data_IF_025231816343
#
_entry.id   IF_025231816343
#
_cell.length_a   1.000
_cell.length_b   1.000
_cell.length_c   1.000
_cell.angle_alpha   90.00
_cell.angle_beta   90.00
_cell.angle_gamma   90.00
#
_symmetry.space_group_name_H-M   'P 1'
#
loop_
_entity.id
_entity.type
_entity.pdbx_description
1 polymer ?
#
# COMPACT_ATOMS: atom_id res chain seq x y z
N UNK A 1 -2.08 1.51 -9.63
CA UNK A 1 -2.25 2.01 -8.53
C UNK A 1 -2.09 3.93 -8.53
N UNK A 2 -1.03 3.84 -8.93
CA UNK A 2 -0.52 5.60 -8.90
C UNK A 2 -1.68 6.05 -9.66
N UNK A 3 -2.17 6.31 -10.80
CA UNK A 3 -3.09 7.24 -11.54
C UNK A 3 -4.36 7.40 -10.52
N UNK A 4 -4.90 6.58 -10.55
CA UNK A 4 -5.84 6.75 -9.36
C UNK A 4 -5.41 7.58 -7.46
N UNK A 5 -4.65 7.17 -7.94
CA UNK A 5 -4.11 8.06 -6.09
C UNK A 5 -3.73 9.00 -6.21
N UNK A 6 -3.09 9.90 -7.42
CA UNK A 6 -2.56 10.97 -7.53
C UNK A 6 -3.90 11.95 -7.82
N UNK A 7 -4.79 11.09 -8.94
CA UNK A 7 -6.59 11.89 -9.28
C UNK A 7 -7.21 12.15 -7.93
N UNK A 8 -7.11 11.33 -6.85
CA UNK A 8 -7.49 11.49 -5.63
C UNK A 8 -7.53 12.42 -4.63
N UNK A 9 -5.57 12.13 -4.39
CA UNK A 9 -4.68 13.46 -3.49
C UNK A 9 -5.37 14.71 -4.23
N UNK A 10 -5.36 14.48 -5.42
CA UNK A 10 -4.65 16.31 -6.26
C UNK A 10 -6.26 16.77 -5.92
N UNK A 11 -7.14 16.05 -5.88
CA UNK A 11 -8.67 16.45 -5.64
C UNK A 11 -9.14 17.06 -4.19
N UNK A 12 -8.31 15.98 -3.25
CA UNK A 12 -8.54 16.40 -1.65
C UNK A 12 -7.33 17.47 -1.55
N UNK A 13 -6.01 17.81 -2.44
CA UNK A 13 -5.01 18.73 -2.30
C UNK A 13 -5.96 20.27 -2.50
N UNK A 14 -6.53 20.35 -3.64
CA UNK A 14 -7.29 21.20 -3.64
C UNK A 14 -8.33 22.20 -3.02
N UNK A 15 -9.10 20.98 -2.07
CA UNK A 15 -9.49 21.33 -0.42
C UNK A 15 -8.95 22.12 0.24
N UNK A 16 -7.70 21.20 0.76
CA UNK A 16 -6.90 21.16 1.61
C UNK A 16 -5.38 22.15 2.17
N UNK A 17 -4.97 22.44 0.44
CA UNK A 17 -4.07 23.55 0.18
C UNK A 17 -3.18 22.68 -0.30
N UNK A 18 -3.14 21.39 -0.15
CA UNK A 18 -1.62 20.41 -0.48
C UNK A 18 -0.91 20.57 -1.63
N UNK A 19 0.23 20.53 -2.04
CA UNK A 19 0.99 20.52 -3.28
C UNK A 19 0.25 19.36 -4.19
N UNK A 20 0.19 19.55 -5.53
CA UNK A 20 -0.28 18.82 -6.25
C UNK A 20 1.02 16.90 -5.83
N UNK A 21 0.17 15.87 -6.33
CA UNK A 21 1.06 14.88 -6.10
C UNK A 21 2.26 14.72 -7.44
N UNK A 22 3.50 14.54 -6.74
CA UNK A 22 4.45 14.22 -8.29
C UNK A 22 5.15 12.59 -8.58
N UNK A 23 5.37 12.05 -9.31
CA UNK A 23 5.47 10.95 -8.91
C UNK A 23 6.85 10.62 -8.37
N UNK A 24 7.79 11.36 -8.02
CA UNK A 24 8.94 11.63 -6.68
C UNK A 24 8.03 11.15 -5.73
N UNK A 25 7.29 12.32 -5.26
CA UNK A 25 6.76 11.71 -4.02
C UNK A 25 6.02 10.40 -3.46
N UNK A 26 5.36 9.63 -4.87
CA UNK A 26 4.31 8.71 -4.94
C UNK A 26 5.71 7.61 -4.66
N UNK A 27 6.78 7.60 -5.13
CA UNK A 27 7.71 6.70 -5.52
C UNK A 27 8.30 6.68 -3.76
N UNK A 28 8.84 7.98 -3.22
CA UNK A 28 9.35 7.54 -1.53
C UNK A 28 8.22 7.26 -1.03
N UNK A 29 7.25 7.35 -0.86
CA UNK A 29 5.84 6.17 -0.33
C UNK A 29 5.88 5.12 -0.77
N UNK A 30 6.25 5.02 -1.76
CA UNK A 30 6.07 3.40 -2.22
C UNK A 30 7.06 2.47 -1.81
N UNK A 31 8.34 3.27 -2.02
CA UNK A 31 9.72 2.63 -2.11
C UNK A 31 9.21 1.52 -0.73
N UNK A 32 10.53 1.07 -0.55
CA UNK A 32 11.22 -0.31 0.82
C UNK A 32 10.43 1.10 2.19
N UNK A 33 11.00 1.81 2.50
CA UNK A 33 10.65 2.72 3.46
C UNK A 33 9.60 3.27 3.57
N UNK A 34 8.86 3.96 2.93
CA UNK A 34 7.93 4.82 2.41
C UNK A 34 6.91 4.01 3.37
N UNK A 35 5.41 4.40 3.49
CA UNK A 35 4.25 4.58 4.40
C UNK A 35 3.78 3.60 3.56
N UNK A 36 3.27 3.58 2.15
CA UNK A 36 2.17 2.61 1.36
C UNK A 36 3.06 1.76 1.00
N UNK A 37 1.93 0.61 1.25
CA UNK A 37 2.39 -0.81 1.23
C UNK A 37 1.58 -1.30 0.05
N UNK A 38 2.67 -1.26 -1.06
CA UNK A 38 2.05 -1.23 -2.58
C UNK A 38 3.32 -1.85 -3.53
N UNK A 39 3.47 -3.00 -3.85
CA UNK A 39 4.21 -3.61 -4.72
C UNK A 39 3.89 -4.99 -4.93
N UNK A 40 4.87 -6.17 -5.09
CA UNK A 40 4.89 -7.22 -5.35
C UNK A 40 4.33 -8.18 -3.63
N UNK A 41 4.00 -9.51 -3.57
CA UNK A 41 3.89 -9.76 -2.41
C UNK A 41 5.13 -9.88 -1.43
N UNK A 42 6.31 -9.88 -1.96
CA UNK A 42 7.24 -10.25 -1.34
C UNK A 42 7.93 -8.67 -0.71
N UNK A 43 7.54 -7.75 -1.03
CA UNK A 43 7.80 -6.47 -0.92
C UNK A 43 6.90 -6.31 0.13
N UNK A 44 5.42 -6.36 -0.18
CA UNK A 44 4.29 -6.51 0.87
C UNK A 44 4.87 -6.97 2.05
N UNK A 45 4.91 -8.34 2.48
CA UNK A 45 5.22 -9.29 3.37
C UNK A 45 6.71 -8.38 4.08
N UNK A 46 7.74 -8.26 3.46
CA UNK A 46 8.57 -7.67 4.07
C UNK A 46 8.23 -6.47 4.93
N UNK A 47 7.21 -5.35 4.15
CA UNK A 47 7.19 -4.06 4.44
C UNK A 47 5.95 -4.39 6.43
N UNK A 48 5.38 -5.02 6.28
CA UNK A 48 4.44 -5.52 7.14
C UNK A 48 5.71 -6.33 8.35
N UNK A 49 6.07 -6.81 8.17
CA UNK A 49 7.28 -7.15 9.04
C UNK A 49 8.11 -6.07 9.72
N UNK A 50 8.11 -4.79 8.90
CA UNK A 50 9.30 -4.40 8.93
C UNK A 50 8.05 -3.12 9.98
N UNK A 51 7.05 -2.90 9.17
CA UNK A 51 6.26 -2.12 10.49
C UNK A 51 5.84 -3.10 11.27
N UNK A 52 5.49 -3.75 12.16
CA UNK A 52 5.32 -4.73 13.11
C UNK A 52 6.61 -4.80 13.79
N UNK A 53 7.81 -5.35 13.49
CA UNK A 53 8.69 -5.00 14.19
C UNK A 53 9.06 -3.35 15.01
N UNK A 54 8.43 -2.57 14.22
CA UNK A 54 8.97 -0.94 14.82
C UNK A 54 8.16 -0.53 15.32
N UNK A 55 7.10 -1.44 15.24
CA UNK A 55 5.91 -0.76 16.46
C UNK A 55 5.87 -1.76 18.16
N UNK A 56 6.76 -2.44 17.89
CA UNK A 56 7.05 -3.54 18.90
C UNK A 56 6.49 -4.87 18.81
N UNK A 57 5.67 -4.90 17.56
CA UNK A 57 4.99 -5.86 17.34
C UNK A 57 3.38 -5.40 16.83
N UNK A 58 2.74 -6.07 15.93
CA UNK A 58 1.21 -6.05 15.73
C UNK A 58 0.77 -6.98 15.17
N UNK A 59 -0.49 -7.25 15.83
CA UNK A 59 -1.87 -8.26 16.09
C UNK A 59 -2.55 -8.25 14.80
N UNK A 60 -2.66 -7.20 14.10
CA UNK A 60 -3.47 -6.86 13.35
C UNK A 60 -3.27 -5.62 12.05
N UNK A 61 -2.83 -6.44 10.72
CA UNK A 61 -2.35 -5.11 9.65
C UNK A 61 -3.94 -5.08 8.53
N UNK A 62 -4.59 -4.09 7.95
CA UNK A 62 -5.50 -3.76 7.63
C UNK A 62 -4.99 -3.02 5.90
N UNK A 63 -5.67 -3.41 4.90
CA UNK A 63 -5.66 -2.52 3.72
C UNK A 63 -6.71 -1.61 3.84
N UNK A 64 -5.88 -0.72 3.21
CA UNK A 64 -6.99 0.13 2.13
C UNK A 64 -6.61 0.27 0.95
N UNK A 65 -7.54 -0.11 0.04
CA UNK A 65 -7.05 -0.42 -1.64
C UNK A 65 -7.64 0.34 -2.38
N UNK A 66 -8.87 0.39 -2.11
CA UNK A 66 -9.73 1.28 -2.88
C UNK A 66 -9.10 3.00 -3.69
N UNK A 67 -8.78 3.09 -4.56
CA UNK A 67 -8.55 4.20 -5.38
C UNK A 67 -9.53 4.61 -6.72
N UNK A 68 -9.73 6.17 -7.08
CA UNK A 68 -11.01 5.91 -8.23
C UNK A 68 -10.85 5.24 -9.72
N UNK A 69 -9.22 4.87 -9.53
CA UNK A 69 -9.44 4.08 -10.90
C UNK A 69 -8.96 2.51 -10.72
N UNK A 70 -9.04 1.58 -9.80
CA UNK A 70 -8.99 0.40 -9.52
C UNK A 70 -10.42 -0.04 -10.16
N UNK A 71 -10.40 -1.23 -11.07
CA UNK A 71 -11.55 -1.68 -10.90
C UNK A 71 -11.82 -3.00 -9.60
N UNK A 72 -12.70 -3.54 -10.43
CA UNK A 72 -13.12 -4.48 -9.21
C UNK A 72 -12.69 -5.87 -9.13
N UNK A 73 -12.05 -6.23 -10.88
CA UNK A 73 -11.27 -7.28 -10.70
C UNK A 73 -9.68 -7.46 -10.25
N UNK A 74 -9.36 -6.19 -10.51
CA UNK A 74 -8.02 -5.77 -9.75
C UNK A 74 -7.93 -5.86 -8.15
N UNK A 75 -8.84 -5.31 -7.50
CA UNK A 75 -8.86 -5.47 -5.86
C UNK A 75 -9.15 -7.06 -5.85
N UNK A 76 -9.89 -7.97 -6.66
CA UNK A 76 -10.10 -9.34 -6.26
C UNK A 76 -9.05 -9.81 -6.80
N UNK A 77 -7.91 -9.77 -7.66
CA UNK A 77 -6.65 -9.92 -7.52
C UNK A 77 -5.90 -9.84 -6.76
N UNK A 78 -5.85 -8.59 -6.07
CA UNK A 78 -4.66 -8.27 -5.30
C UNK A 78 -5.30 -8.89 -3.89
N UNK A 79 -6.67 -8.88 -3.59
CA UNK A 79 -7.38 -9.94 -2.51
C UNK A 79 -6.98 -11.31 -2.46
N UNK A 80 -6.87 -12.03 -3.34
CA UNK A 80 -6.23 -12.99 -3.80
C UNK A 80 -4.62 -13.46 -3.43
N UNK A 81 -4.09 -12.16 -4.20
CA UNK A 81 -2.37 -12.60 -3.44
C UNK A 81 -2.76 -11.89 -2.54
N UNK A 82 -2.72 -11.43 -1.67
CA UNK A 82 -2.98 -11.04 -0.34
C UNK A 82 -3.22 -12.71 0.20
N UNK A 83 -4.00 -13.47 -0.21
CA UNK A 83 -4.75 -14.56 0.82
C UNK A 83 -3.91 -15.75 0.49
N UNK A 84 -2.82 -15.86 -0.62
CA UNK A 84 -2.33 -16.68 -0.97
C UNK A 84 -0.84 -16.69 -0.92
N UNK A 85 -0.24 -15.63 -0.97
CA UNK A 85 1.36 -15.29 -1.21
C UNK A 85 1.33 -14.44 0.38
N UNK A 86 0.98 -13.47 0.49
CA UNK A 86 1.21 -12.49 1.11
C UNK A 86 1.23 -12.97 2.88
N UNK A 87 0.40 -13.74 3.03
CA UNK A 87 -0.11 -13.88 4.40
C UNK A 87 0.69 -14.97 4.48
N UNK A 88 1.25 -16.35 4.28
CA UNK A 88 2.21 -17.21 3.95
C UNK A 88 3.56 -17.02 4.59
N UNK A 89 3.97 -15.86 3.45
CA UNK A 89 5.69 -15.01 3.69
C UNK A 89 5.50 -14.40 5.32
N UNK A 90 4.11 -13.48 5.40
CA UNK A 90 4.37 -12.79 6.49
C UNK A 90 4.81 -14.06 7.60
N UNK A 91 3.64 -15.35 7.86
CA UNK A 91 3.92 -15.96 8.93
C UNK A 91 4.85 -16.94 9.03
N UNK A 92 5.62 -17.56 8.10
CA UNK A 92 7.15 -17.82 7.53
C UNK A 92 8.02 -16.98 8.32
N UNK A 93 8.18 -15.63 8.46
CA UNK A 93 9.21 -15.05 8.56
C UNK A 93 8.70 -14.27 9.80
N UNK A 94 7.67 -14.20 10.93
CA UNK A 94 7.13 -13.75 12.29
C UNK A 94 7.75 -15.17 13.31
#
# INVERSE_FOLDING_TARGET
YYPGYAKMFNNVGKERGWPPVTWERFDAQTNKWGALVVGDPQEVAGKILRHSEALGGVDRFTFQMDNPLITHEQLMAAIKLIGEEVIPLVRSNA
#
